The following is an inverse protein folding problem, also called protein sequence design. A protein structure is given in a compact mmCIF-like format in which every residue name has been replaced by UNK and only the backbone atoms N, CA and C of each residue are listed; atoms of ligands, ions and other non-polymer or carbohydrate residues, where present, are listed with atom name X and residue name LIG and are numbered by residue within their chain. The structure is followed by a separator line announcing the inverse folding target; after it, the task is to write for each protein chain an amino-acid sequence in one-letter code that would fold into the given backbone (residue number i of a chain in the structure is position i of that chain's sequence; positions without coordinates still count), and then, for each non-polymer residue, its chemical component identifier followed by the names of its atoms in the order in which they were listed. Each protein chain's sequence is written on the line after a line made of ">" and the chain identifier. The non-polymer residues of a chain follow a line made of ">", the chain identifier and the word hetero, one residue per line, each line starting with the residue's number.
data_IF_655229398960
#
_entry.id   IF_655229398960
#
_cell.length_a   1.000
_cell.length_b   1.000
_cell.length_c   1.000
_cell.angle_alpha   90.00
_cell.angle_beta   90.00
_cell.angle_gamma   90.00
#
_symmetry.space_group_name_H-M   'P 1'
#
loop_
_entity.id
_entity.type
_entity.pdbx_description
1 polymer ?
#
# COMPACT_ATOMS: atom_id res chain seq x y z
N UNK A 1 18.35 -2.38 0.39
CA UNK A 1 17.64 -3.11 -0.43
C UNK A 1 15.99 -2.28 -0.54
N UNK A 2 14.77 -2.61 -1.58
CA UNK A 2 13.22 -1.89 -1.37
C UNK A 2 13.15 -1.00 -0.18
N UNK A 3 13.08 -2.11 1.09
CA UNK A 3 13.08 -1.43 2.17
C UNK A 3 13.77 0.00 2.83
N UNK A 4 15.13 -0.23 2.30
CA UNK A 4 16.07 0.86 2.96
C UNK A 4 15.68 1.96 1.69
N UNK A 5 15.69 1.61 0.63
CA UNK A 5 15.37 3.05 0.06
C UNK A 5 13.71 3.81 0.12
N UNK A 6 12.67 2.72 0.37
CA UNK A 6 11.57 3.46 1.40
C UNK A 6 12.02 3.78 2.34
N UNK A 7 12.92 3.44 3.32
CA UNK A 7 13.35 4.21 4.56
C UNK A 7 13.83 5.53 4.17
N UNK A 8 14.41 5.46 3.41
CA UNK A 8 15.58 6.76 2.99
C UNK A 8 14.60 7.50 2.33
N UNK A 9 13.42 7.20 1.76
CA UNK A 9 12.63 8.11 1.02
C UNK A 9 11.93 8.67 1.75
N UNK A 10 11.35 8.22 2.63
CA UNK A 10 10.04 8.86 3.79
C UNK A 10 11.03 9.74 4.95
N UNK A 11 12.25 9.30 4.90
CA UNK A 11 13.34 10.63 5.57
C UNK A 11 13.48 11.90 4.55
N UNK A 12 13.49 11.65 3.54
CA UNK A 12 13.91 12.80 2.45
C UNK A 12 12.59 13.67 2.59
N UNK A 13 11.37 12.64 2.74
CA UNK A 13 9.83 13.98 2.40
C UNK A 13 9.86 13.94 3.61
N UNK A 14 9.91 13.71 4.93
CA UNK A 14 9.83 14.28 6.04
C UNK A 14 10.80 15.69 6.52
N UNK A 15 11.46 15.64 5.58
CA UNK A 15 12.11 17.10 5.81
C UNK A 15 11.54 18.49 5.01
N UNK A 16 10.24 17.64 4.09
CA UNK A 16 9.56 18.75 3.88
C UNK A 16 7.99 18.98 4.76
N UNK A 17 8.25 18.53 5.97
CA UNK A 17 7.78 19.03 7.22
C UNK A 17 6.21 18.65 6.43
N UNK A 18 5.66 17.56 5.75
CA UNK A 18 4.40 17.24 5.22
C UNK A 18 3.41 17.56 6.62
N UNK A 19 2.11 17.74 6.35
CA UNK A 19 0.63 17.62 7.08
C UNK A 19 0.00 16.45 6.72
N UNK A 20 -0.72 16.56 7.82
CA UNK A 20 -1.94 15.82 7.79
C UNK A 20 -2.83 15.89 6.32
N UNK A 21 -3.07 16.95 5.77
CA UNK A 21 -3.59 16.69 4.29
C UNK A 21 -2.65 16.45 3.74
N UNK A 22 -1.67 16.33 3.71
CA UNK A 22 -0.08 16.32 2.25
C UNK A 22 -0.70 14.54 2.47
N UNK A 23 -0.35 14.05 1.08
CA UNK A 23 -0.40 12.22 0.75
C UNK A 23 0.41 11.97 0.58
N UNK A 24 1.11 11.14 0.69
CA UNK A 24 2.22 10.06 -0.32
C UNK A 24 1.94 8.73 -0.93
N UNK A 25 2.28 9.11 -2.27
CA UNK A 25 1.60 7.80 -3.13
C UNK A 25 2.95 7.34 -3.46
N UNK A 26 2.66 5.87 -3.09
CA UNK A 26 4.15 4.91 -3.46
C UNK A 26 3.87 3.76 -4.81
N UNK A 27 4.67 4.21 -5.92
CA UNK A 27 4.32 3.79 -7.05
C UNK A 27 5.65 2.30 -7.28
N UNK A 28 5.31 0.96 -7.81
CA UNK A 28 6.44 0.38 -8.56
C UNK A 28 6.78 0.43 -9.59
N UNK A 29 7.93 0.71 -10.23
CA UNK A 29 8.88 1.09 -11.32
C UNK A 29 7.86 0.27 -12.62
N UNK A 30 7.01 -0.73 -12.36
CA UNK A 30 6.48 -1.45 -13.71
C UNK A 30 4.54 -0.83 -13.43
N UNK A 31 4.67 0.20 -12.72
CA UNK A 31 3.07 0.74 -12.65
C UNK A 31 2.97 1.50 -13.23
N UNK A 32 1.70 1.51 -14.20
CA UNK A 32 1.21 2.89 -14.14
C UNK A 32 -0.18 2.87 -13.59
N UNK A 33 0.04 4.78 -13.07
CA UNK A 33 -1.30 5.09 -12.10
C UNK A 33 -1.94 5.57 -13.12
N UNK A 34 -3.04 5.82 -13.25
CA UNK A 34 -3.91 6.72 -13.76
C UNK A 34 -3.63 8.40 -13.41
N UNK A 35 -4.03 9.20 -14.37
CA UNK A 35 -3.24 10.51 -13.79
C UNK A 35 -4.90 11.08 -13.17
N UNK A 36 -6.11 10.72 -12.93
CA UNK A 36 -6.86 11.64 -12.20
C UNK A 36 -6.60 10.46 -10.53
N UNK A 37 -5.51 9.89 -10.60
CA UNK A 37 -5.45 9.43 -8.98
C UNK A 37 -5.76 10.25 -7.99
N UNK A 38 -5.08 11.27 -7.60
CA UNK A 38 -5.25 12.52 -6.75
C UNK A 38 -6.29 13.08 -6.30
N UNK A 39 -6.92 13.22 -7.59
CA UNK A 39 -8.71 13.65 -7.32
C UNK A 39 -9.64 12.39 -7.29
N UNK A 40 -9.36 11.55 -7.38
CA UNK A 40 -10.48 10.25 -6.85
C UNK A 40 -10.09 9.57 -5.44
N UNK A 41 -9.06 9.60 -5.08
CA UNK A 41 -8.40 9.16 -3.88
C UNK A 41 -8.21 10.29 -2.88
N UNK A 42 -7.73 11.65 -2.90
CA UNK A 42 -7.35 12.81 -1.80
C UNK A 42 -8.32 13.16 -1.47
N UNK A 43 -10.12 13.07 -1.71
CA UNK A 43 -10.90 13.26 -0.68
C UNK A 43 -11.13 12.30 0.53
N UNK A 44 -10.83 11.09 0.03
CA UNK A 44 -10.94 10.20 1.28
C UNK A 44 -10.02 10.35 2.82
N UNK A 45 -8.98 11.07 2.47
CA UNK A 45 -8.31 11.28 3.48
C UNK A 45 -8.76 12.85 4.23
N UNK A 46 -10.07 13.42 3.58
CA UNK A 46 -10.36 14.76 5.26
C UNK A 46 -10.95 13.67 5.97
N UNK A 47 -11.35 12.46 5.76
CA UNK A 47 -11.53 11.71 7.15
C UNK A 47 -9.94 11.41 7.81
N UNK A 48 -10.11 11.67 9.10
CA UNK A 48 -8.43 11.97 9.92
C UNK A 48 -8.33 10.38 10.21
N UNK A 49 -9.57 9.68 10.24
CA UNK A 49 -9.14 8.08 10.32
C UNK A 49 -8.48 7.47 9.40
N UNK A 50 -8.45 7.87 8.15
CA UNK A 50 -7.91 7.09 6.83
C UNK A 50 -6.29 7.56 7.25
N UNK A 51 -6.03 6.10 6.82
CA UNK A 51 -4.27 6.57 6.91
C UNK A 51 -3.75 6.17 5.67
N UNK A 52 -4.33 5.14 4.84
CA UNK A 52 -4.32 4.68 3.74
C UNK A 52 -5.46 4.54 2.69
N UNK A 53 -5.14 4.37 1.08
CA UNK A 53 -6.33 4.38 0.31
C UNK A 53 -4.84 3.21 -1.04
N UNK A 54 -5.97 2.03 -1.22
CA UNK A 54 -5.42 1.10 -2.42
C UNK A 54 -6.50 1.26 -3.31
N UNK A 55 -5.91 0.88 -4.30
CA UNK A 55 -6.96 0.53 -5.72
C UNK A 55 -6.94 -1.14 -6.27
N UNK A 56 -7.65 -1.04 -7.46
CA UNK A 56 -7.92 -2.42 -7.79
C UNK A 56 -6.69 -2.51 -8.75
N UNK A 57 -5.83 -3.25 -9.27
CA UNK A 57 -4.86 -3.54 -10.08
C UNK A 57 -5.34 -4.89 -10.95
N UNK A 58 -4.68 -4.53 -12.09
CA UNK A 58 -4.83 -5.61 -13.73
C UNK A 58 -3.30 -5.50 -14.15
N UNK A 59 -3.55 -6.85 -14.16
CA UNK A 59 -1.57 -7.11 -15.32
C UNK A 59 -2.31 -7.22 -16.30
N UNK A 60 -1.23 -6.21 -17.15
CA UNK A 60 -1.16 -6.15 -18.92
C UNK A 60 -0.61 -7.27 -19.31
N UNK A 61 -1.52 -8.37 -19.63
CA UNK A 61 -0.66 -9.23 -20.83
C UNK A 61 -1.18 -9.05 -21.81
N UNK A 62 -0.72 -8.49 -23.25
CA UNK A 62 -0.49 -8.35 -24.36
C UNK A 62 -0.93 -9.65 -25.39
N UNK A 63 -0.49 -10.58 -24.78
CA UNK A 63 -0.99 -12.28 -25.53
C UNK A 63 -2.58 -12.89 -25.19
N UNK A 64 -3.43 -12.83 -25.98
CA UNK A 64 -4.30 -13.48 -25.25
C UNK A 64 -3.76 -15.08 -24.60
N UNK A 65 -4.35 -16.01 -23.96
CA UNK A 65 -4.03 -17.11 -23.43
C UNK A 65 -4.40 -17.74 -22.21
N UNK A 66 -4.36 -18.79 -21.72
CA UNK A 66 -4.53 -19.47 -20.32
C UNK A 66 -3.81 -18.33 -19.34
N UNK A 67 -2.69 -18.13 -19.38
CA UNK A 67 -2.01 -16.86 -18.91
C UNK A 67 -2.62 -16.00 -18.77
N UNK A 68 -3.23 -14.88 -19.80
CA UNK A 68 -4.14 -13.46 -19.45
C UNK A 68 -4.85 -14.34 -18.58
N UNK A 69 -5.59 -15.43 -18.79
CA UNK A 69 -6.95 -15.34 -18.15
C UNK A 69 -6.76 -16.08 -16.74
N UNK A 70 -5.71 -16.70 -16.47
CA UNK A 70 -5.39 -16.66 -14.80
C UNK A 70 -5.19 -15.67 -14.07
N UNK A 71 -4.64 -14.72 -15.09
CA UNK A 71 -4.21 -13.47 -14.18
C UNK A 71 -5.72 -12.36 -13.96
N UNK A 72 -6.74 -12.38 -15.02
CA UNK A 72 -7.46 -11.90 -15.19
C UNK A 72 -8.66 -12.26 -14.15
N UNK A 73 -8.42 -13.80 -13.73
CA UNK A 73 -9.05 -14.32 -12.95
C UNK A 73 -8.86 -14.34 -11.41
N UNK A 74 -7.74 -14.46 -11.46
CA UNK A 74 -7.13 -13.68 -10.16
C UNK A 74 -6.95 -12.83 -9.53
N UNK A 75 -6.98 -11.51 -10.47
CA UNK A 75 -7.39 -10.10 -10.04
C UNK A 75 -8.85 -10.06 -9.91
N UNK A 76 -9.49 -10.41 -10.77
CA UNK A 76 -11.31 -10.64 -10.34
C UNK A 76 -11.43 -10.85 -8.87
N UNK A 77 -11.18 -12.31 -8.56
CA UNK A 77 -10.97 -12.88 -7.24
C UNK A 77 -10.95 -11.84 -5.88
N UNK A 78 -9.11 -10.93 -6.24
CA UNK A 78 -8.72 -9.89 -5.42
C UNK A 78 -9.73 -9.13 -5.74
N UNK A 79 -10.01 -8.74 -6.68
CA UNK A 79 -11.05 -6.99 -6.27
C UNK A 79 -12.26 -7.15 -5.63
N UNK A 80 -12.89 -8.78 -6.08
CA UNK A 80 -14.26 -9.13 -5.21
C UNK A 80 -13.77 -9.15 -3.66
N UNK A 81 -13.05 -10.16 -3.00
CA UNK A 81 -12.55 -10.10 -1.67
C UNK A 81 -12.07 -8.37 -1.17
N UNK A 82 -11.71 -7.75 -1.86
CA UNK A 82 -10.92 -6.33 -1.39
C UNK A 82 -12.27 -5.57 -1.47
N UNK A 83 -13.28 -5.39 -2.35
CA UNK A 83 -14.70 -4.65 -2.38
C UNK A 83 -15.12 -5.08 -0.92
N UNK A 84 -15.40 -6.34 -0.13
CA UNK A 84 -16.14 -7.16 0.54
C UNK A 84 -15.27 -6.23 1.48
N UNK A 85 -14.14 -6.53 1.93
CA UNK A 85 -12.90 -6.08 3.03
C UNK A 85 -13.20 -4.70 3.22
N UNK A 86 -13.16 -3.71 2.19
CA UNK A 86 -13.12 -2.43 2.56
C UNK A 86 -14.43 -2.14 2.82
N UNK A 87 -15.50 -2.34 2.88
CA UNK A 87 -16.64 -1.83 3.52
C UNK A 87 -16.51 -2.15 5.38
N UNK A 88 -15.91 -2.71 5.72
CA UNK A 88 -15.30 -2.75 7.05
C UNK A 88 -13.98 -1.20 7.30
N UNK A 89 -13.74 -1.20 6.83
CA UNK A 89 -12.22 0.33 6.63
C UNK A 89 -11.76 -0.48 6.98
N UNK A 90 -10.86 -1.94 6.62
CA UNK A 90 -9.91 -2.56 6.82
C UNK A 90 -9.55 -3.29 5.61
N UNK A 91 -8.78 -3.28 4.79
CA UNK A 91 -8.16 -4.01 3.86
C UNK A 91 -7.17 -5.10 4.27
N UNK A 92 -6.95 -6.23 3.30
CA UNK A 92 -6.53 -7.27 4.03
C UNK A 92 -4.59 -7.14 3.83
N UNK A 93 -4.44 -5.96 2.73
CA UNK A 93 -3.54 -5.83 2.42
C UNK A 93 -3.11 -4.13 1.99
N UNK A 94 -2.21 -3.55 1.77
CA UNK A 94 -2.19 -2.53 0.71
C UNK A 94 -1.30 -2.87 -0.19
N UNK A 95 -1.97 -3.02 -1.82
CA UNK A 95 -1.30 -3.51 -2.71
C UNK A 95 0.16 -3.08 -3.16
N UNK A 96 1.13 -3.78 -3.07
CA UNK A 96 2.50 -3.27 -3.53
C UNK A 96 2.52 -2.82 -4.58
N UNK A 97 1.97 -2.72 -5.12
CA UNK A 97 1.93 -1.82 -7.07
C UNK A 97 2.26 -0.41 -6.73
N UNK A 98 0.92 -0.15 -5.87
CA UNK A 98 0.48 1.45 -5.64
C UNK A 98 -0.27 1.24 -4.51
N UNK A 99 -0.29 2.41 -3.44
CA UNK A 99 -0.66 2.00 -2.45
C UNK A 99 -0.51 3.85 -2.02
N UNK A 100 -1.32 4.82 -1.33
CA UNK A 100 -1.53 6.21 -1.07
C UNK A 100 -1.51 6.47 0.55
N UNK A 101 -0.91 6.92 1.04
CA UNK A 101 -0.67 7.40 2.82
C UNK A 101 -0.94 9.07 3.24
N UNK A 102 -1.63 8.74 4.17
CA UNK A 102 -1.34 10.19 5.01
C UNK A 102 -0.27 10.54 4.92
N UNK A 103 0.57 11.46 4.98
CA UNK A 103 2.38 11.79 4.47
C UNK A 103 2.56 12.34 5.91
N UNK A 104 2.19 13.06 6.90
CA UNK A 104 2.47 12.67 8.11
C UNK A 104 2.23 11.73 8.99
N UNK A 105 2.00 10.07 8.46
CA UNK A 105 1.71 9.53 9.22
C UNK A 105 3.55 8.27 8.68
N UNK A 106 3.40 8.58 7.04
CA UNK A 106 4.86 8.37 6.64
C UNK A 106 6.05 8.17 7.26
N UNK A 107 5.86 9.67 7.35
CA UNK A 107 7.35 10.23 7.65
C UNK A 107 7.34 9.88 9.64
N UNK A 108 6.82 9.36 10.14
CA UNK A 108 6.88 9.19 11.88
C UNK A 108 8.00 8.23 12.11
N UNK A 109 9.02 8.66 12.75
CA UNK A 109 10.09 7.43 13.31
C UNK A 109 9.69 5.86 13.31
N UNK A 110 8.81 5.79 14.06
CA UNK A 110 8.21 4.62 14.15
C UNK A 110 7.95 3.83 12.92
N UNK A 111 7.47 4.62 12.28
CA UNK A 111 6.44 3.99 10.77
C UNK A 111 7.45 3.90 10.02
N UNK A 112 8.41 4.55 9.99
CA UNK A 112 9.85 4.57 9.23
C UNK A 112 10.83 3.18 9.74
N UNK A 113 10.76 2.92 10.78
CA UNK A 113 11.51 1.82 11.60
C UNK A 113 11.02 0.27 11.35
N UNK A 114 9.62 0.47 11.71
CA UNK A 114 8.78 -0.66 11.05
C UNK A 114 9.23 -0.91 9.80
N UNK A 115 9.09 -0.15 8.54
CA UNK A 115 9.21 -0.46 7.37
C UNK A 115 10.79 -1.36 7.21
N UNK A 116 11.91 -0.36 7.78
CA UNK A 116 13.19 -0.76 7.55
C UNK A 116 13.68 -2.09 8.20
N UNK A 117 12.93 -2.30 9.48
CA UNK A 117 13.82 -3.04 10.29
C UNK A 117 12.88 -4.44 10.73
N UNK A 118 11.36 -4.56 9.98
CA UNK A 118 10.75 -5.64 10.52
C UNK A 118 11.19 -7.15 10.57
N UNK A 119 10.94 -7.31 11.84
CA UNK A 119 11.36 -9.30 12.07
C UNK A 119 10.71 -9.55 12.76
N UNK A 120 10.15 -11.03 12.79
CA UNK A 120 9.71 -11.84 13.83
C UNK A 120 10.58 -12.63 15.05
N UNK A 121 10.15 -13.06 15.90
CA UNK A 121 10.76 -14.01 17.11
C UNK A 121 10.39 -15.31 16.81
N UNK A 122 10.76 -15.86 15.79
CA UNK A 122 10.76 -17.44 15.56
C UNK A 122 11.03 -18.57 17.04
N UNK A 123 10.45 -19.08 17.30
CA UNK A 123 10.51 -20.06 18.49
C UNK A 123 12.07 -21.50 17.57
N UNK A 124 11.81 -21.46 17.34
CA UNK A 124 12.78 -22.56 16.06
C UNK A 124 13.79 -21.86 15.53
N UNK A 125 13.34 -20.70 14.69
CA UNK A 125 15.10 -20.42 14.00
C UNK A 125 15.09 -18.77 14.60
N UNK A 126 15.20 -17.97 15.69
CA UNK A 126 15.44 -16.96 16.78
C UNK A 126 14.84 -16.11 15.71
N UNK A 127 15.40 -15.22 15.51
CA UNK A 127 15.27 -13.55 14.93
C UNK A 127 15.30 -13.59 13.82
N UNK A 128 14.23 -13.86 12.76
CA UNK A 128 13.72 -13.80 11.49
C UNK A 128 13.22 -12.20 10.17
N UNK A 129 14.12 -11.89 9.99
CA UNK A 129 14.26 -10.14 9.39
C UNK A 129 13.97 -10.61 7.82
N UNK A 130 12.91 -9.55 7.97
CA UNK A 130 11.83 -9.71 6.71
C UNK A 130 12.51 -9.01 5.70
N UNK A 131 13.15 -9.98 4.30
CA UNK A 131 13.46 -8.53 2.97
C UNK A 131 13.01 -8.47 2.07
N UNK A 132 11.31 -8.58 2.18
CA UNK A 132 10.22 -8.42 1.81
C UNK A 132 9.08 -8.47 2.37
N UNK A 133 7.88 -7.72 1.38
CA UNK A 133 7.24 -7.31 2.49
C UNK A 133 6.76 -6.06 3.57
N UNK A 134 7.48 -5.02 2.56
CA UNK A 134 7.34 -3.88 2.96
C UNK A 134 5.83 -3.24 3.18
N UNK A 135 5.01 -4.14 1.99
CA UNK A 135 2.82 -3.80 2.06
C UNK A 135 2.48 -4.46 3.65
N UNK A 136 3.00 -5.61 3.93
CA UNK A 136 2.94 -5.93 5.53
C UNK A 136 2.99 -5.25 6.53
N UNK A 137 4.19 -4.59 6.42
CA UNK A 137 5.06 -3.88 7.22
C UNK A 137 4.01 -2.28 7.73
N UNK A 138 3.31 -1.74 6.63
CA UNK A 138 3.08 -0.53 6.22
C UNK A 138 1.38 -0.28 7.01
N UNK A 139 1.02 -1.67 5.93
CA UNK A 139 -0.53 -2.18 6.73
C UNK A 139 -0.56 -2.40 8.37
N UNK A 140 0.48 -3.14 8.99
CA UNK A 140 0.32 -3.59 9.84
C UNK A 140 1.13 -2.41 10.75
N UNK A 141 1.28 -1.78 10.32
CA UNK A 141 1.57 -0.75 11.53
C UNK A 141 0.30 0.42 11.59
N UNK A 142 -0.55 0.67 10.47
CA UNK A 142 -1.16 1.60 10.24
C UNK A 142 -2.99 0.76 11.10
N UNK A 143 -2.86 -0.62 10.72
CA UNK A 143 -3.94 -1.62 11.70
C UNK A 143 -3.21 -1.17 13.04
N UNK A 144 -2.45 -1.41 13.75
CA UNK A 144 -1.94 -1.26 15.11
C UNK A 144 -2.00 0.22 15.56
N UNK A 145 -2.47 1.39 14.87
CA UNK A 145 -1.98 2.23 15.22
C UNK A 145 -4.12 3.26 15.05
N UNK A 146 -4.83 1.78 14.72
CA UNK A 146 -6.10 2.17 14.70
C UNK A 146 -6.58 3.36 13.24
N UNK A 147 -5.58 3.39 12.34
CA UNK A 147 -6.35 4.23 11.23
C UNK A 147 -7.12 3.22 10.18
N UNK A 148 -7.99 3.54 9.13
CA UNK A 148 -8.55 2.79 8.32
C UNK A 148 -7.77 2.93 7.46
N UNK A 149 -7.99 1.92 6.35
CA UNK A 149 -7.53 1.62 5.00
C UNK A 149 -8.81 1.91 3.85
N UNK A 150 -8.84 2.19 3.04
CA UNK A 150 -10.04 2.24 2.13
C UNK A 150 -9.42 1.57 0.93
N UNK A 151 -10.18 0.96 0.40
CA UNK A 151 -9.93 0.36 -1.50
C UNK A 151 -11.19 0.83 -2.27
N UNK A 152 -10.55 1.00 -3.69
CA UNK A 152 -11.44 1.62 -4.26
C UNK A 152 -11.21 1.02 -5.35
N UNK A 153 -12.42 0.09 -5.97
CA UNK A 153 -12.61 -0.96 -6.86
C UNK A 153 -12.79 -0.46 -8.26
N UNK A 154 -12.92 1.15 -8.24
CA UNK A 154 -13.77 1.23 -9.69
C UNK A 154 -12.19 2.47 -10.11
N UNK A 155 -10.83 1.80 -9.34
CA UNK A 155 -9.88 3.13 -9.70
C UNK A 155 -8.48 1.45 -10.23
N UNK A 156 -7.84 1.99 -11.19
CA UNK A 156 -7.52 0.96 -11.38
C UNK A 156 -5.90 1.17 -12.30
N UNK A 157 -4.71 0.30 -11.09
CA UNK A 157 -3.29 0.58 -11.62
C UNK A 157 -3.07 -0.34 -12.52
N UNK A 158 -2.35 -0.73 -13.50
CA UNK A 158 -1.47 -1.30 -14.52
C UNK A 158 -0.80 -1.87 -14.15
N UNK A 159 0.16 -2.97 -14.14
CA UNK A 159 1.10 -3.85 -14.05
C UNK A 159 1.77 -5.02 -15.03
#
# INVERSE_FOLDING_TARGET
>A
GKRDALARSFRLIARQSPTARDIVVLVDGDTCVPEDIVARTAPFFTDPQVGAVTTDEVAETPHPGAFRDWFNLRFAQRNVMMSSQGLAGRVLTLTGRMSIFRADLVVRPDFIWQVQADSIAHWRLGRVTFLTGDDKSTWFWLLSHGFLMRYLPDVQAWS
#
